data_IF_194881747138
#
_entry.id   IF_194881747138
#
_cell.length_a   1.000
_cell.length_b   1.000
_cell.length_c   1.000
_cell.angle_alpha   90.00
_cell.angle_beta   90.00
_cell.angle_gamma   90.00
#
_symmetry.space_group_name_H-M   'P 1'
#
loop_
_entity.id
_entity.type
_entity.pdbx_description
1 polymer ?
#
# COMPACT_ATOMS: atom_id res chain seq x y z
N UNK A 1 -13.81 -34.43 -44.49
CA UNK A 1 -13.52 -34.57 -43.05
C UNK A 1 -12.85 -33.60 -42.32
N UNK A 2 -13.29 -33.06 -41.02
CA UNK A 2 -12.71 -32.06 -40.42
C UNK A 2 -13.51 -30.70 -40.80
N UNK A 3 -14.64 -30.34 -39.54
CA UNK A 3 -15.07 -29.07 -39.61
C UNK A 3 -14.24 -27.76 -39.62
N UNK A 4 -15.06 -25.94 -39.92
CA UNK A 4 -14.10 -25.18 -39.74
C UNK A 4 -14.89 -24.60 -38.19
N UNK A 5 -13.70 -24.38 -37.62
CA UNK A 5 -14.34 -23.85 -36.49
C UNK A 5 -14.81 -22.53 -36.36
N UNK A 6 -16.40 -22.05 -35.33
CA UNK A 6 -17.05 -20.48 -35.82
C UNK A 6 -15.99 -19.65 -34.74
N UNK A 7 -15.54 -18.46 -35.31
CA UNK A 7 -15.45 -17.28 -34.19
C UNK A 7 -17.44 -16.69 -33.72
N UNK A 8 -17.68 -16.65 -33.09
CA UNK A 8 -18.99 -16.18 -32.44
C UNK A 8 -18.33 -15.08 -31.51
N UNK A 9 -18.02 -13.65 -31.91
CA UNK A 9 -17.82 -12.51 -30.74
C UNK A 9 -19.43 -11.82 -30.63
N UNK A 10 -19.98 -12.42 -30.03
CA UNK A 10 -21.63 -11.82 -29.81
C UNK A 10 -21.36 -10.97 -28.53
N UNK A 11 -21.61 -9.83 -29.90
CA UNK A 11 -22.13 -8.36 -29.25
C UNK A 11 -23.73 -8.19 -28.67
N UNK A 12 -23.72 -8.35 -27.31
CA UNK A 12 -24.92 -8.13 -26.85
C UNK A 12 -25.47 -6.40 -26.94
N UNK A 13 -25.85 -6.32 -28.22
CA UNK A 13 -26.93 -4.96 -28.22
C UNK A 13 -28.47 -4.77 -27.35
N UNK A 14 -28.03 -3.80 -26.79
CA UNK A 14 -29.16 -3.48 -25.44
C UNK A 14 -30.35 -2.64 -26.65
N UNK A 15 -31.52 -3.61 -26.43
CA UNK A 15 -32.79 -2.59 -26.99
C UNK A 15 -33.57 -1.42 -25.91
N UNK A 16 -33.30 -0.53 -26.61
CA UNK A 16 -33.88 0.46 -25.70
C UNK A 16 -35.26 0.48 -25.96
N UNK A 17 -36.24 0.13 -25.41
CA UNK A 17 -37.86 -0.07 -25.00
C UNK A 17 -38.34 1.84 -24.88
N UNK A 18 -38.48 2.04 -26.64
CA UNK A 18 -39.83 3.37 -26.09
C UNK A 18 -40.98 3.02 -26.01
N UNK A 19 -41.49 3.41 -24.91
CA UNK A 19 -43.10 2.97 -24.61
C UNK A 19 -44.41 3.43 -25.34
N UNK A 20 -45.31 2.75 -25.72
CA UNK A 20 -46.39 3.36 -26.21
C UNK A 20 -47.56 1.75 -26.11
N UNK A 21 -49.08 2.42 -25.56
CA UNK A 21 -49.94 1.76 -26.40
C UNK A 21 -50.46 0.95 -25.45
N UNK A 22 -51.61 1.64 -24.43
CA UNK A 22 -52.90 0.63 -24.57
C UNK A 22 -53.27 -1.19 -23.82
N UNK A 23 -53.58 -1.48 -22.51
CA UNK A 23 -54.67 -1.85 -22.17
C UNK A 23 -55.14 -2.96 -23.15
N UNK A 24 -55.64 -3.86 -22.87
CA UNK A 24 -56.90 -4.60 -22.31
C UNK A 24 -56.37 -6.28 -22.07
N UNK A 25 -57.00 -6.72 -20.72
CA UNK A 25 -57.22 -7.89 -20.32
C UNK A 25 -57.00 -9.03 -20.59
N UNK A 26 -56.25 -9.57 -19.10
CA UNK A 26 -55.49 -10.69 -19.03
C UNK A 26 -54.75 -10.83 -17.63
N UNK A 27 -55.50 -9.93 -16.40
CA UNK A 27 -55.04 -9.69 -14.79
C UNK A 27 -54.65 -11.66 -14.35
N UNK A 28 -55.69 -12.88 -15.01
CA UNK A 28 -55.34 -13.71 -14.11
C UNK A 28 -54.18 -14.69 -14.68
N UNK A 29 -53.97 -14.50 -16.23
CA UNK A 29 -52.60 -15.42 -16.69
C UNK A 29 -51.89 -14.57 -16.53
N UNK A 30 -51.51 -13.85 -16.39
CA UNK A 30 -50.15 -13.24 -15.94
C UNK A 30 -49.20 -13.02 -14.83
N UNK A 31 -50.26 -13.90 -13.97
CA UNK A 31 -49.79 -14.38 -12.32
C UNK A 31 -48.99 -15.34 -12.81
N UNK A 32 -49.67 -16.24 -13.35
CA UNK A 32 -49.47 -17.81 -13.53
C UNK A 32 -47.71 -18.32 -14.00
N UNK A 33 -47.65 -17.52 -15.21
CA UNK A 33 -46.26 -17.11 -16.09
C UNK A 33 -45.22 -16.38 -15.16
N UNK A 34 -45.46 -15.88 -14.20
CA UNK A 34 -44.56 -15.28 -13.47
C UNK A 34 -43.93 -16.14 -12.22
N UNK A 35 -44.76 -17.25 -11.91
CA UNK A 35 -44.15 -18.06 -11.07
C UNK A 35 -43.42 -19.28 -11.55
N UNK A 36 -44.02 -19.80 -13.20
CA UNK A 36 -43.08 -21.11 -13.87
C UNK A 36 -41.59 -20.56 -14.29
N UNK A 37 -41.40 -18.86 -14.41
CA UNK A 37 -39.96 -18.50 -14.96
C UNK A 37 -38.95 -18.15 -13.72
N UNK A 38 -39.66 -18.29 -12.48
CA UNK A 38 -39.09 -17.90 -11.58
C UNK A 38 -37.99 -19.12 -10.51
N UNK A 39 -38.45 -20.27 -11.17
CA UNK A 39 -38.26 -21.28 -10.04
C UNK A 39 -36.52 -21.20 -10.29
N UNK A 40 -35.83 -21.10 -9.44
CA UNK A 40 -34.52 -21.84 -8.92
C UNK A 40 -33.37 -20.70 -9.31
N UNK A 41 -33.38 -19.68 -9.87
CA UNK A 41 -32.57 -18.76 -10.04
C UNK A 41 -31.97 -17.89 -8.55
N UNK A 42 -30.88 -17.80 -7.58
CA UNK A 42 -30.79 -17.07 -6.65
C UNK A 42 -30.87 -16.00 -6.37
N UNK A 43 -30.95 -14.87 -7.99
CA UNK A 43 -30.34 -13.38 -8.00
C UNK A 43 -32.32 -13.21 -7.80
N UNK A 44 -33.11 -14.12 -8.42
CA UNK A 44 -34.61 -13.77 -8.34
C UNK A 44 -35.11 -14.05 -6.90
N UNK A 45 -34.52 -14.72 -6.30
CA UNK A 45 -35.09 -14.79 -4.65
C UNK A 45 -34.38 -13.66 -4.19
N UNK A 46 -33.12 -13.35 -4.16
CA UNK A 46 -32.55 -12.04 -3.44
C UNK A 46 -33.70 -10.79 -4.17
N UNK A 47 -33.88 -10.63 -5.14
CA UNK A 47 -34.48 -9.47 -5.90
C UNK A 47 -36.26 -9.52 -5.26
N UNK A 48 -36.79 -10.58 -4.44
CA UNK A 48 -37.84 -10.76 -3.88
C UNK A 48 -37.60 -10.72 -2.16
N UNK A 49 -36.91 -10.45 -1.81
CA UNK A 49 -36.66 -10.32 -0.77
C UNK A 49 -35.79 -8.86 -0.62
N UNK A 50 -36.26 -7.96 0.45
CA UNK A 50 -36.09 -6.20 0.57
C UNK A 50 -34.57 -6.53 1.60
N UNK A 51 -34.58 -7.44 2.07
CA UNK A 51 -33.80 -7.32 3.19
C UNK A 51 -32.02 -7.93 2.72
N UNK A 52 -32.03 -9.23 1.78
CA UNK A 52 -31.09 -9.49 0.78
C UNK A 52 -30.88 -8.68 -0.03
N UNK A 53 -31.28 -7.43 -0.91
CA UNK A 53 -31.20 -6.76 -1.65
C UNK A 53 -30.13 -5.19 -1.03
N UNK A 54 -30.91 -5.18 -0.09
CA UNK A 54 -30.38 -4.21 1.19
C UNK A 54 -28.54 -4.69 1.64
N UNK A 55 -28.59 -5.67 1.88
CA UNK A 55 -27.46 -6.39 2.67
C UNK A 55 -26.42 -6.31 1.24
N UNK A 56 -26.72 -6.84 0.19
CA UNK A 56 -26.09 -6.87 -0.76
C UNK A 56 -25.27 -5.14 -1.48
N UNK A 57 -26.26 -4.30 -1.65
CA UNK A 57 -26.08 -2.87 -1.67
C UNK A 57 -25.31 -2.34 -0.75
N UNK A 58 -25.30 -2.83 0.89
CA UNK A 58 -24.43 -2.49 1.57
C UNK A 58 -22.98 -3.17 1.58
N UNK A 59 -22.83 -4.23 1.20
CA UNK A 59 -21.74 -4.92 0.77
C UNK A 59 -20.90 -4.18 -0.61
N UNK A 60 -21.39 -3.72 -1.49
CA UNK A 60 -21.24 -3.80 -2.24
C UNK A 60 -21.33 -1.74 -2.01
N UNK A 61 -21.28 -1.28 -1.83
CA UNK A 61 -20.95 0.10 -0.79
C UNK A 61 -19.94 0.04 0.30
N UNK A 62 -19.54 -1.07 0.65
CA UNK A 62 -18.26 -1.37 1.53
C UNK A 62 -17.38 -1.72 0.88
N UNK A 63 -17.45 -2.40 -0.24
CA UNK A 63 -16.23 -2.81 -1.14
C UNK A 63 -15.38 -1.61 -1.86
N UNK A 64 -16.64 -0.79 -2.33
CA UNK A 64 -16.19 0.50 -2.98
C UNK A 64 -15.44 1.45 -2.05
N UNK A 65 -15.75 1.34 -0.86
CA UNK A 65 -14.95 1.95 0.36
C UNK A 65 -13.21 1.69 1.23
N UNK A 66 -13.47 0.05 0.39
CA UNK A 66 -12.49 -0.48 1.15
C UNK A 66 -11.61 -0.48 -0.52
N UNK A 67 -12.02 -0.32 -1.97
CA UNK A 67 -10.91 -0.08 -2.81
C UNK A 67 -10.67 1.25 -2.59
N UNK A 68 -11.32 2.17 -2.16
CA UNK A 68 -10.45 3.83 -2.06
C UNK A 68 -10.00 3.79 -1.07
N UNK A 69 -9.90 3.26 0.13
CA UNK A 69 -8.83 2.76 1.00
C UNK A 69 -7.63 2.34 0.51
N UNK A 70 -8.20 1.25 -0.55
CA UNK A 70 -6.36 0.30 -0.44
C UNK A 70 -5.82 1.29 -1.75
N UNK A 71 -6.62 2.04 -2.69
CA UNK A 71 -5.81 3.10 -3.56
C UNK A 71 -5.35 4.63 -2.81
N UNK A 72 -6.04 4.68 -1.77
CA UNK A 72 -5.15 6.05 -1.03
C UNK A 72 -4.12 5.73 -0.17
N UNK A 73 -4.41 4.28 0.30
CA UNK A 73 -3.11 3.46 1.20
C UNK A 73 -1.84 3.35 -0.36
N UNK A 74 -1.75 2.90 -1.09
CA UNK A 74 -0.89 2.66 -2.32
C UNK A 74 -0.35 3.95 -3.03
N UNK A 75 -1.28 5.15 -2.66
CA UNK A 75 -0.75 5.94 -3.34
C UNK A 75 0.37 6.80 -2.21
N UNK A 76 0.00 7.06 -1.14
CA UNK A 76 0.88 7.22 -0.05
C UNK A 76 2.06 6.38 0.40
N UNK A 77 2.22 4.69 0.34
CA UNK A 77 3.27 4.03 -0.16
C UNK A 77 4.19 4.62 -1.06
N UNK A 78 3.73 5.25 -2.26
CA UNK A 78 4.13 5.67 -3.04
C UNK A 78 5.38 7.25 -2.61
N UNK A 79 4.12 7.83 -2.42
CA UNK A 79 4.98 8.97 -1.86
C UNK A 79 5.86 8.74 -1.10
N UNK A 80 5.82 7.65 0.23
CA UNK A 80 6.88 7.10 0.99
C UNK A 80 8.30 7.21 0.40
N UNK A 81 7.93 6.17 -0.25
CA UNK A 81 8.87 5.70 -1.22
C UNK A 81 10.21 6.73 -2.08
N UNK A 82 9.26 7.65 -2.74
CA UNK A 82 10.09 8.57 -3.33
C UNK A 82 10.51 9.64 -2.47
N UNK A 83 9.71 10.07 -1.20
CA UNK A 83 10.48 10.71 -0.39
C UNK A 83 12.01 10.15 0.26
N UNK A 84 11.82 8.81 0.03
CA UNK A 84 12.38 8.40 1.28
C UNK A 84 13.84 8.06 0.19
N UNK A 85 13.51 8.17 -1.39
CA UNK A 85 14.49 8.04 -2.08
C UNK A 85 15.51 9.39 -2.66
N UNK A 86 14.68 10.31 -2.05
CA UNK A 86 15.14 11.92 -2.54
C UNK A 86 15.55 12.26 -0.75
N UNK A 87 15.44 11.89 0.31
CA UNK A 87 15.99 11.97 1.37
C UNK A 87 17.37 11.52 1.34
N UNK A 88 17.32 9.61 0.43
CA UNK A 88 18.65 9.44 0.27
C UNK A 88 19.54 10.11 -0.28
N UNK A 89 19.28 10.78 -1.85
CA UNK A 89 19.95 11.75 -3.00
C UNK A 89 20.21 12.67 -1.89
N UNK A 90 19.60 13.47 -1.34
CA UNK A 90 19.98 14.64 -0.15
C UNK A 90 20.94 14.42 0.21
N UNK A 91 20.96 12.98 1.03
CA UNK A 91 22.52 12.61 2.19
C UNK A 91 23.35 12.45 1.26
N UNK A 92 23.39 12.15 0.18
CA UNK A 92 24.70 11.50 -0.57
C UNK A 92 25.08 12.62 -1.37
N UNK A 93 24.42 13.90 -1.67
CA UNK A 93 25.07 14.78 -2.07
C UNK A 93 25.03 15.48 -0.86
N UNK A 94 25.05 15.60 -0.04
CA UNK A 94 25.32 16.66 1.48
C UNK A 94 26.77 16.08 1.66
N UNK A 95 27.14 14.28 2.06
CA UNK A 95 28.07 13.92 2.17
C UNK A 95 29.37 13.99 0.51
N UNK A 96 28.96 14.04 -0.38
CA UNK A 96 29.61 14.21 -1.46
C UNK A 96 29.99 15.60 -1.78
N UNK A 97 29.37 16.73 -1.20
CA UNK A 97 29.56 18.18 -1.05
C UNK A 97 30.61 18.33 0.04
N UNK A 98 30.23 17.55 1.42
CA UNK A 98 31.16 17.84 2.48
C UNK A 98 32.69 17.32 1.91
N UNK A 99 32.48 16.67 1.56
CA UNK A 99 34.04 16.35 0.94
C UNK A 99 34.99 16.74 0.29
N UNK A 100 33.92 17.35 -0.67
CA UNK A 100 34.81 17.88 -2.47
C UNK A 100 35.09 19.62 -1.42
N UNK A 101 34.28 19.99 -0.71
CA UNK A 101 34.92 21.19 0.15
C UNK A 101 36.34 20.77 0.87
N UNK A 102 36.08 19.83 1.95
CA UNK A 102 37.20 19.31 2.34
C UNK A 102 38.36 19.28 1.64
N UNK A 103 38.17 18.27 0.64
CA UNK A 103 39.64 18.66 -0.44
C UNK A 103 39.75 19.65 -0.71
N UNK A 104 38.88 20.51 -1.17
CA UNK A 104 39.81 22.02 -2.17
C UNK A 104 40.34 22.63 -0.81
N UNK A 105 39.67 22.44 0.00
CA UNK A 105 40.12 23.44 1.75
C UNK A 105 41.87 22.66 1.79
N UNK A 106 41.86 20.97 1.79
CA UNK A 106 42.95 20.75 1.92
C UNK A 106 44.40 20.92 1.10
N UNK A 107 43.69 20.79 -0.83
CA UNK A 107 45.05 21.61 -1.85
C UNK A 107 45.31 23.11 -1.41
N UNK A 108 43.84 23.89 -1.16
CA UNK A 108 44.63 25.38 -0.81
C UNK A 108 45.31 25.54 0.48
N UNK A 109 45.23 24.67 1.39
CA UNK A 109 46.21 24.81 2.56
C UNK A 109 48.11 24.37 2.28
N UNK A 110 47.78 23.82 1.30
CA UNK A 110 48.64 22.98 0.85
C UNK A 110 49.77 23.72 -0.44
N UNK A 111 49.20 24.77 -0.71
CA UNK A 111 49.84 26.05 -1.77
C UNK A 111 49.81 26.78 -1.31
N UNK A 112 49.64 27.27 0.13
CA UNK A 112 49.55 28.69 0.59
C UNK A 112 50.78 28.72 1.66
N UNK A 113 51.29 27.74 2.15
CA UNK A 113 52.44 27.88 2.72
C UNK A 113 53.04 26.68 3.57
N UNK A 114 54.99 26.78 3.54
CA UNK A 114 55.62 25.42 4.10
C UNK A 114 55.51 25.72 5.72
N UNK A 115 54.77 26.49 6.00
CA UNK A 115 55.11 26.88 8.28
C UNK A 115 54.13 25.35 8.31
N UNK A 116 54.61 24.80 9.38
CA UNK A 116 53.24 23.69 10.10
C UNK A 116 52.68 24.47 11.34
N UNK A 117 51.56 25.08 11.48
CA UNK A 117 50.82 24.60 12.72
C UNK A 117 49.26 25.10 12.47
N UNK A 118 48.71 24.20 11.46
CA UNK A 118 47.24 23.88 11.82
C UNK A 118 46.62 24.40 13.06
N UNK A 119 46.23 25.49 13.13
CA UNK A 119 45.58 26.16 14.64
C UNK A 119 44.12 24.62 15.02
N UNK A 120 44.53 23.77 16.17
CA UNK A 120 43.73 22.88 16.21
C UNK A 120 41.89 22.93 17.10
N UNK A 121 41.85 24.31 16.72
CA UNK A 121 41.07 24.94 17.63
C UNK A 121 38.99 24.74 16.78
N UNK A 122 39.40 24.80 15.65
CA UNK A 122 37.93 24.34 15.10
C UNK A 122 37.08 23.29 13.93
N UNK A 123 38.00 22.54 14.58
CA UNK A 123 37.49 21.70 13.58
C UNK A 123 36.49 20.51 14.05
N UNK A 124 36.16 20.86 14.99
CA UNK A 124 34.92 20.06 16.02
C UNK A 124 33.23 20.45 15.31
N UNK A 125 33.24 21.83 14.83
CA UNK A 125 31.99 22.63 14.29
C UNK A 125 32.02 22.29 12.96
N UNK A 126 32.50 22.09 12.03
CA UNK A 126 32.05 21.61 10.63
C UNK A 126 31.71 19.87 11.32
N UNK A 127 32.44 19.11 11.95
CA UNK A 127 32.45 17.57 12.20
C UNK A 127 30.84 17.38 12.62
N UNK A 128 30.48 18.33 14.27
CA UNK A 128 29.27 17.77 14.52
C UNK A 128 28.14 18.10 14.31
N UNK A 129 28.33 19.65 12.94
CA UNK A 129 27.31 20.12 12.10
C UNK A 129 26.88 18.64 11.27
N UNK A 130 28.06 18.10 10.39
CA UNK A 130 27.77 17.06 9.33
C UNK A 130 27.14 15.74 9.88
N UNK A 131 27.66 15.38 11.32
CA UNK A 131 26.80 14.71 11.95
C UNK A 131 25.79 14.67 13.01
N UNK A 132 25.16 15.85 13.19
CA UNK A 132 23.62 16.10 13.07
C UNK A 132 22.98 16.38 11.81
N UNK A 133 23.39 16.74 11.38
CA UNK A 133 22.84 16.98 9.56
C UNK A 133 22.48 15.44 9.03
N UNK A 134 23.68 14.73 8.97
CA UNK A 134 23.35 13.44 8.90
C UNK A 134 22.48 12.24 9.51
N UNK A 135 22.34 12.47 10.47
CA UNK A 135 21.45 12.00 12.03
C UNK A 135 20.22 12.48 11.65
N UNK A 136 19.95 13.62 11.38
CA UNK A 136 18.32 14.36 10.95
C UNK A 136 17.93 13.70 9.66
N UNK A 137 18.84 14.20 8.39
CA UNK A 137 18.69 12.85 7.47
C UNK A 137 17.85 11.47 7.52
N UNK A 138 19.04 10.80 8.57
CA UNK A 138 18.71 9.62 8.60
C UNK A 138 17.28 9.25 9.34
N UNK A 139 16.95 10.52 10.17
CA UNK A 139 16.24 9.74 11.30
C UNK A 139 14.88 10.58 9.88
N UNK A 140 15.02 11.31 9.45
CA UNK A 140 13.72 11.84 8.38
C UNK A 140 13.18 10.60 7.65
N UNK A 141 14.80 9.60 6.37
CA UNK A 141 14.48 8.57 6.16
C UNK A 141 13.93 7.60 6.95
N UNK A 142 14.06 7.17 8.40
CA UNK A 142 13.14 6.25 8.81
C UNK A 142 12.10 6.83 9.30
N UNK A 143 11.70 7.75 9.22
CA UNK A 143 10.21 8.14 9.91
C UNK A 143 9.31 8.09 8.15
N UNK A 144 9.97 8.27 7.44
CA UNK A 144 9.53 7.52 6.13
C UNK A 144 9.41 5.88 5.77
N UNK A 145 10.34 5.54 5.86
CA UNK A 145 10.02 3.93 5.80
C UNK A 145 9.08 3.75 6.88
N UNK A 146 9.35 4.11 8.30
CA UNK A 146 8.18 3.12 9.07
C UNK A 146 6.77 4.02 9.13
N UNK A 147 6.62 4.89 7.88
CA UNK A 147 5.61 5.50 7.13
C UNK A 147 4.76 4.62 6.21
N UNK A 148 5.53 4.23 5.61
CA UNK A 148 5.90 3.42 4.42
C UNK A 148 5.24 1.70 5.18
N UNK A 149 6.04 1.37 6.15
CA UNK A 149 5.17 -0.06 6.64
C UNK A 149 4.23 0.19 7.31
N UNK A 150 3.90 1.13 8.11
CA UNK A 150 2.53 1.31 8.64
C UNK A 150 1.38 1.66 7.75
N UNK A 151 1.55 1.99 6.54
CA UNK A 151 1.01 2.15 5.59
C UNK A 151 0.66 0.73 4.93
N UNK A 152 1.75 -0.06 4.63
CA UNK A 152 1.57 -1.33 4.53
C UNK A 152 0.85 -2.20 5.13
N UNK A 153 1.26 -2.41 6.50
CA UNK A 153 0.50 -3.11 7.15
C UNK A 153 -0.94 -2.91 7.48
N UNK A 154 -1.79 -2.20 7.27
CA UNK A 154 -2.88 -1.34 6.94
C UNK A 154 -3.65 -2.29 5.48
N UNK A 155 -3.30 -1.90 4.20
CA UNK A 155 -3.25 -1.95 3.13
C UNK A 155 -3.83 -3.82 3.35
N UNK A 156 -2.48 -4.07 3.49
CA UNK A 156 -2.85 -5.83 3.88
C UNK A 156 -3.93 -6.23 5.01
N UNK A 157 -4.02 -5.53 5.81
CA UNK A 157 -5.76 -5.96 6.46
C UNK A 157 -6.96 -5.76 6.11
N UNK A 158 -6.92 -4.57 5.01
CA UNK A 158 -8.04 -3.81 4.24
C UNK A 158 -8.27 -5.02 3.08
N UNK A 159 -6.88 -5.21 2.93
CA UNK A 159 -7.66 -6.33 1.74
C UNK A 159 -7.89 -7.70 1.80
N UNK A 160 -7.54 -7.89 3.21
CA UNK A 160 -7.97 -9.16 4.06
C UNK A 160 -9.35 -9.56 4.14
N UNK A 161 -9.91 -7.89 4.46
CA UNK A 161 -11.13 -7.97 4.95
C UNK A 161 -12.18 -8.19 3.50
N UNK A 162 -11.27 -7.16 2.85
CA UNK A 162 -11.90 -7.35 1.24
C UNK A 162 -12.38 -8.40 0.42
N UNK A 163 -11.40 -8.93 0.65
CA UNK A 163 -11.10 -10.80 0.45
C UNK A 163 -12.37 -11.43 0.96
N UNK A 164 -12.34 -11.19 2.49
CA UNK A 164 -13.70 -11.83 3.40
C UNK A 164 -15.19 -11.65 2.96
N UNK A 165 -15.29 -10.02 2.87
CA UNK A 165 -16.90 -9.55 1.54
C UNK A 165 -16.85 -10.13 0.54
N UNK A 166 -15.78 -10.49 -0.28
CA UNK A 166 -15.77 -10.48 -1.64
C UNK A 166 -16.44 -12.42 -1.18
N UNK A 167 -15.88 -13.20 -0.70
CA UNK A 167 -16.51 -14.50 -0.34
C UNK A 167 -17.92 -14.30 0.03
N UNK A 168 -18.74 -13.44 1.31
CA UNK A 168 -19.41 -13.13 1.66
C UNK A 168 -20.83 -13.08 0.75
N UNK A 169 -19.85 -12.01 0.03
CA UNK A 169 -20.68 -11.50 -1.52
C UNK A 169 -21.34 -12.59 -2.54
N UNK A 170 -20.42 -13.84 -2.34
CA UNK A 170 -20.76 -14.86 -3.54
C UNK A 170 -21.73 -15.98 -2.93
N UNK A 171 -21.26 -16.06 -1.69
CA UNK A 171 -21.95 -17.10 -0.59
C UNK A 171 -23.49 -16.43 -0.80
N UNK A 172 -23.96 -15.02 -0.27
CA UNK A 172 -25.22 -14.35 -0.49
C UNK A 172 -25.25 -15.12 -2.21
N UNK A 173 -25.00 -14.93 -2.81
CA UNK A 173 -25.34 -15.07 -4.69
C UNK A 173 -25.49 -16.45 -4.74
N UNK A 174 -25.04 -17.27 -4.34
CA UNK A 174 -25.14 -18.57 -4.44
C UNK A 174 -26.46 -18.98 -3.83
N UNK A 175 -26.68 -18.71 -2.77
CA UNK A 175 -27.54 -19.16 -1.41
C UNK A 175 -28.68 -18.41 -1.60
N UNK A 176 -28.94 -17.35 -2.19
CA UNK A 176 -30.00 -16.40 -2.24
C UNK A 176 -30.76 -16.29 -0.85
N UNK A 177 -32.41 -16.80 -0.87
CA UNK A 177 -32.95 -16.71 0.37
C UNK A 177 -32.25 -17.60 1.66
N UNK A 178 -31.47 -18.69 1.24
CA UNK A 178 -31.32 -19.43 2.32
C UNK A 178 -30.01 -18.93 2.90
N UNK A 179 -29.68 -18.07 2.61
CA UNK A 179 -28.52 -17.16 3.37
C UNK A 179 -28.74 -16.80 4.94
N UNK A 180 -28.49 -17.19 6.03
CA UNK A 180 -28.31 -16.71 6.91
C UNK A 180 -27.85 -15.03 7.34
N UNK A 181 -28.96 -14.41 7.43
CA UNK A 181 -28.74 -12.92 7.70
C UNK A 181 -28.22 -12.82 9.02
N UNK A 182 -28.04 -13.62 9.75
CA UNK A 182 -27.25 -13.63 11.17
C UNK A 182 -25.47 -13.44 11.21
N UNK A 183 -25.53 -14.46 9.92
CA UNK A 183 -23.38 -14.69 9.73
C UNK A 183 -23.12 -13.01 9.18
N UNK A 184 -23.19 -12.01 10.20
CA UNK A 184 -22.32 -11.00 9.83
C UNK A 184 -21.05 -11.30 9.09
N UNK A 185 -20.29 -10.32 7.79
CA UNK A 185 -19.22 -11.03 7.93
C UNK A 185 -18.59 -10.83 8.58
N UNK A 186 -17.39 -11.89 9.28
CA UNK A 186 -16.97 -11.04 10.99
C UNK A 186 -15.16 -10.51 10.31
N UNK A 187 -15.74 -8.81 10.45
CA UNK A 187 -14.78 -7.67 9.99
C UNK A 187 -13.62 -7.89 11.29
N UNK A 188 -11.88 -8.14 11.37
CA UNK A 188 -11.22 -7.72 12.12
C UNK A 188 -11.45 -8.59 13.10
N UNK A 189 -12.70 -9.38 14.04
CA UNK A 189 -12.41 -10.06 15.28
C UNK A 189 -11.61 -11.17 15.07
N UNK A 190 -11.53 -12.22 14.72
CA UNK A 190 -10.94 -13.36 14.11
C UNK A 190 -9.49 -13.37 13.97
N UNK A 191 -8.93 -11.99 13.80
CA UNK A 191 -7.52 -11.70 13.41
C UNK A 191 -6.77 -11.11 14.78
N UNK A 192 -7.27 -10.77 15.52
CA UNK A 192 -6.99 -10.03 16.76
C UNK A 192 -5.98 -11.12 17.93
N UNK A 193 -6.61 -12.65 17.55
CA UNK A 193 -6.05 -13.60 18.73
C UNK A 193 -4.69 -14.20 17.59
N UNK A 194 -5.31 -14.62 16.48
CA UNK A 194 -3.92 -14.95 15.64
C UNK A 194 -2.92 -14.97 15.26
N UNK A 195 -2.19 -13.36 15.85
CA UNK A 195 -1.17 -12.85 15.38
C UNK A 195 0.25 -13.20 16.24
N UNK A 196 -0.39 -13.34 17.68
CA UNK A 196 0.47 -13.95 18.72
C UNK A 196 1.56 -14.61 18.65
N UNK A 197 1.17 -16.12 17.64
CA UNK A 197 2.15 -17.40 17.83
C UNK A 197 2.78 -17.78 16.72
N UNK A 198 3.02 -17.31 15.76
CA UNK A 198 3.40 -18.11 14.49
C UNK A 198 4.56 -17.77 14.05
N UNK A 199 4.78 -16.68 14.14
CA UNK A 199 6.47 -16.15 13.52
C UNK A 199 7.23 -14.67 14.08
N UNK A 200 6.98 -15.11 15.80
CA UNK A 200 7.68 -13.56 15.97
C UNK A 200 9.02 -14.47 16.79
N UNK A 201 9.61 -15.44 16.98
CA UNK A 201 10.61 -15.86 17.76
C UNK A 201 11.69 -15.57 17.67
N UNK A 202 11.89 -16.31 16.24
CA UNK A 202 13.27 -16.34 15.34
C UNK A 202 13.46 -15.43 14.32
N UNK A 203 12.60 -14.60 13.47
CA UNK A 203 12.54 -14.23 12.50
C UNK A 203 12.56 -12.28 12.62
N UNK A 204 11.51 -12.18 13.70
CA UNK A 204 11.51 -11.15 13.94
C UNK A 204 12.71 -9.74 13.85
N UNK A 205 13.94 -10.30 14.66
CA UNK A 205 14.96 -9.46 14.42
C UNK A 205 15.48 -9.31 12.88
N UNK A 206 15.33 -10.19 11.65
CA UNK A 206 15.70 -10.12 10.70
C UNK A 206 15.14 -9.69 9.63
N UNK A 207 13.64 -9.89 9.89
CA UNK A 207 12.78 -8.53 9.23
C UNK A 207 12.72 -7.36 10.02
N UNK A 208 12.82 -7.02 11.13
CA UNK A 208 13.43 -5.73 11.50
C UNK A 208 14.46 -5.18 10.61
N UNK A 209 15.80 -6.37 10.52
CA UNK A 209 17.10 -5.58 9.95
C UNK A 209 16.78 -5.61 8.47
N UNK A 210 15.62 -6.07 8.07
CA UNK A 210 15.63 -5.84 6.28
C UNK A 210 14.74 -4.90 6.39
N UNK A 211 13.74 -4.12 7.29
CA UNK A 211 13.14 -2.97 7.14
C UNK A 211 13.67 -1.82 7.15
N UNK A 212 15.18 -2.11 7.61
CA UNK A 212 15.50 -0.94 8.25
C UNK A 212 16.85 -1.06 7.63
N UNK A 213 17.52 -1.99 6.52
CA UNK A 213 18.35 -2.17 5.89
C UNK A 213 19.11 -0.30 5.45
N UNK A 214 17.94 0.53 5.42
CA UNK A 214 18.51 1.31 4.02
C UNK A 214 18.90 2.34 5.09
N UNK A 215 18.44 2.41 6.38
CA UNK A 215 18.52 3.05 7.86
C UNK A 215 20.48 3.05 7.99
N UNK A 216 20.48 1.73 8.00
CA UNK A 216 21.30 1.30 8.93
C UNK A 216 23.01 1.51 7.91
N UNK A 217 22.41 1.07 6.48
CA UNK A 217 23.41 1.70 5.38
C UNK A 217 23.70 3.73 5.37
N UNK A 218 22.66 3.91 5.01
CA UNK A 218 23.21 5.45 6.08
C UNK A 218 23.60 5.92 7.17
N UNK A 219 23.49 5.25 7.96
CA UNK A 219 24.36 5.31 9.60
C UNK A 219 25.45 4.86 9.14
N UNK A 220 25.89 3.76 8.12
CA UNK A 220 27.31 3.26 7.79
C UNK A 220 27.92 4.53 7.06
N UNK A 221 27.42 4.58 5.82
CA UNK A 221 27.76 6.02 5.34
C UNK A 221 28.73 7.20 6.25
N UNK A 222 27.47 7.32 7.21
CA UNK A 222 27.84 8.72 7.90
C UNK A 222 29.28 8.25 8.86
N UNK A 223 28.95 7.27 9.21
CA UNK A 223 30.10 6.89 10.50
C UNK A 223 31.39 6.57 9.76
N UNK A 224 31.35 5.96 8.71
CA UNK A 224 32.92 5.71 7.51
C UNK A 224 33.55 7.18 7.17
N UNK A 225 32.15 8.45 7.32
CA UNK A 225 32.80 9.91 6.81
C UNK A 225 33.49 10.38 7.90
N UNK A 226 33.54 9.92 8.82
CA UNK A 226 34.14 10.38 10.65
C UNK A 226 35.40 10.18 10.48
N UNK A 227 36.05 9.28 10.32
CA UNK A 227 37.82 9.16 9.71
C UNK A 227 37.96 9.33 8.78
N UNK A 228 37.75 9.30 7.11
CA UNK A 228 37.57 9.38 6.46
C UNK A 228 37.66 11.43 6.13
N UNK A 229 37.30 12.26 7.32
CA UNK A 229 37.85 14.12 7.75
C UNK A 229 39.12 14.05 8.40
N UNK A 230 39.39 12.84 9.27
CA UNK A 230 40.46 12.98 9.74
C UNK A 230 42.00 12.69 9.38
N UNK A 231 41.87 11.87 8.70
CA UNK A 231 42.73 10.75 7.58
C UNK A 231 43.29 12.25 6.64
N UNK A 232 42.16 12.90 5.99
CA UNK A 232 42.31 14.24 4.94
C UNK A 232 43.34 15.30 5.51
N UNK A 233 42.87 15.81 6.83
CA UNK A 233 43.43 16.15 6.90
C UNK A 233 44.46 16.62 8.11
N UNK A 234 45.00 14.84 8.61
CA UNK A 234 46.40 15.12 9.23
C UNK A 234 46.87 14.23 8.09
N UNK A 235 47.27 14.13 6.36
CA UNK A 235 48.16 14.15 5.54
C UNK A 235 48.50 15.36 5.50
#
# INVERSE_FOLDING_TARGET
>A
MAEPAKNEAHVVEIPVAVDGGEASGGDEAFLDKSTAAGEGHPLGEIAASAGHLLLLKLWQREEDRLGRRACALEARMDAARRDAFYLCAAFLAFHGLSLALLFAASVAASAASPSPSPSPARWWAPSSLSLAASLALAAAVQLRVCAYWRAAARLRRDRGDARALARAVQELRLKGAAFDLSKEPQYGVTRAKCASVEGAGAWAPLRWCRQNVVTLCLLAVAAAALPSGKFILCT
#
